data_IF_414645973975
#
_entry.id   IF_414645973975
#
_cell.length_a   1.000
_cell.length_b   1.000
_cell.length_c   1.000
_cell.angle_alpha   90.00
_cell.angle_beta   90.00
_cell.angle_gamma   90.00
#
_symmetry.space_group_name_H-M   'P 1'
#
loop_
_entity.id
_entity.type
_entity.pdbx_description
1 polymer ?
#
# COMPACT_ATOMS: atom_id res chain seq x y z
N UNK A 1 -26.81 20.16 -33.26
CA UNK A 1 -28.22 20.72 -32.13
C UNK A 1 -29.09 21.95 -33.45
N UNK A 2 -28.41 22.34 -34.53
CA UNK A 2 -28.73 23.39 -34.77
C UNK A 2 -29.81 23.33 -36.29
N UNK A 3 -28.80 22.04 -36.82
CA UNK A 3 -29.77 21.68 -38.21
C UNK A 3 -31.31 21.48 -37.99
N UNK A 4 -30.92 20.27 -37.21
CA UNK A 4 -32.81 19.83 -37.32
C UNK A 4 -33.68 20.50 -36.63
N UNK A 5 -33.43 21.54 -35.43
CA UNK A 5 -34.52 22.71 -35.27
C UNK A 5 -34.47 23.66 -36.39
N UNK A 6 -33.95 23.65 -36.97
CA UNK A 6 -33.69 24.21 -38.99
C UNK A 6 -34.72 24.09 -39.88
N UNK A 7 -34.91 22.67 -39.97
CA UNK A 7 -35.70 21.91 -40.92
C UNK A 7 -37.10 22.28 -40.28
N UNK A 8 -37.71 21.49 -38.51
CA UNK A 8 -38.70 21.63 -37.65
C UNK A 8 -39.37 22.92 -37.86
N UNK A 9 -38.41 24.04 -38.19
CA UNK A 9 -38.86 25.74 -37.73
C UNK A 9 -39.36 26.04 -39.32
N UNK A 10 -38.49 25.49 -40.42
CA UNK A 10 -39.07 25.79 -41.49
C UNK A 10 -40.64 25.19 -41.98
N UNK A 11 -40.71 24.18 -41.30
CA UNK A 11 -41.83 23.57 -41.70
C UNK A 11 -42.91 23.85 -40.71
N UNK A 12 -42.66 24.25 -39.79
CA UNK A 12 -43.58 25.16 -38.59
C UNK A 12 -43.78 26.59 -39.62
N UNK A 13 -42.85 27.35 -40.06
CA UNK A 13 -43.63 28.86 -40.77
C UNK A 13 -44.18 28.32 -42.00
N UNK A 14 -43.79 27.33 -42.72
CA UNK A 14 -44.53 27.16 -43.64
C UNK A 14 -45.97 26.62 -43.75
N UNK A 15 -46.31 26.14 -42.28
CA UNK A 15 -47.83 25.98 -41.62
C UNK A 15 -48.44 27.09 -41.36
N UNK A 16 -47.43 28.32 -40.96
CA UNK A 16 -48.24 29.33 -40.59
C UNK A 16 -48.60 29.22 -39.19
N UNK A 17 -47.32 28.10 -37.74
CA UNK A 17 -47.59 27.98 -36.78
C UNK A 17 -46.37 28.63 -35.92
N UNK A 18 -46.71 29.28 -34.54
CA UNK A 18 -45.90 29.93 -33.88
C UNK A 18 -46.15 29.10 -32.26
N UNK A 19 -44.79 29.04 -32.37
CA UNK A 19 -44.28 27.72 -30.95
C UNK A 19 -44.35 29.38 -29.72
N UNK A 20 -44.77 28.52 -28.84
CA UNK A 20 -44.42 28.94 -27.33
C UNK A 20 -43.63 28.84 -26.46
N UNK A 21 -43.49 29.33 -25.44
CA UNK A 21 -42.04 28.76 -24.98
C UNK A 21 -42.00 27.33 -24.19
N UNK A 22 -41.62 26.20 -24.55
CA UNK A 22 -41.45 24.86 -23.77
C UNK A 22 -41.96 23.86 -25.18
N UNK A 23 -42.10 24.65 -25.89
CA UNK A 23 -42.70 23.73 -27.19
C UNK A 23 -41.53 23.62 -28.17
N UNK A 24 -40.09 24.25 -28.25
CA UNK A 24 -38.80 23.81 -29.39
C UNK A 24 -38.59 22.64 -28.30
N UNK A 25 -38.01 22.76 -26.92
CA UNK A 25 -37.68 21.37 -26.28
C UNK A 25 -38.28 20.41 -26.26
N UNK A 26 -39.52 20.18 -26.28
CA UNK A 26 -40.53 18.98 -26.55
C UNK A 26 -40.47 18.17 -28.00
N UNK A 27 -40.42 19.39 -28.91
CA UNK A 27 -40.84 18.94 -30.43
C UNK A 27 -39.20 18.26 -30.72
N UNK A 28 -38.01 18.98 -30.26
CA UNK A 28 -37.11 18.16 -30.66
C UNK A 28 -36.64 16.63 -29.47
N UNK A 29 -37.38 16.74 -28.78
CA UNK A 29 -37.34 15.57 -27.97
C UNK A 29 -38.23 14.25 -28.54
N UNK A 30 -39.10 14.39 -29.61
CA UNK A 30 -39.69 13.63 -30.59
C UNK A 30 -39.07 12.82 -31.50
N UNK A 31 -39.07 11.89 -31.96
CA UNK A 31 -38.65 10.63 -32.54
C UNK A 31 -38.60 11.40 -34.05
N UNK A 32 -40.23 11.86 -34.37
CA UNK A 32 -40.66 12.16 -35.70
C UNK A 32 -41.27 13.62 -34.90
N UNK A 33 -40.76 14.68 -35.28
CA UNK A 33 -41.96 15.80 -35.35
C UNK A 33 -42.72 16.13 -36.17
N UNK A 34 -42.49 15.95 -37.37
CA UNK A 34 -43.07 16.24 -38.72
C UNK A 34 -44.08 15.26 -38.76
N UNK A 35 -44.37 14.13 -38.43
CA UNK A 35 -45.29 13.43 -38.85
C UNK A 35 -46.49 13.57 -37.68
N UNK A 36 -45.98 14.47 -36.40
CA UNK A 36 -46.63 14.96 -35.30
C UNK A 36 -47.45 15.50 -35.57
N UNK A 37 -46.91 16.65 -36.64
CA UNK A 37 -47.79 17.81 -37.10
C UNK A 37 -48.89 17.90 -38.19
N UNK A 38 -48.34 16.62 -38.84
CA UNK A 38 -49.39 15.96 -39.90
C UNK A 38 -50.79 15.78 -39.05
N UNK A 39 -50.67 15.60 -37.65
CA UNK A 39 -51.87 15.12 -36.87
C UNK A 39 -52.70 16.34 -36.83
N UNK A 40 -51.94 17.27 -36.80
CA UNK A 40 -53.01 18.29 -36.23
C UNK A 40 -53.92 18.78 -36.63
N UNK A 41 -54.34 18.76 -38.05
CA UNK A 41 -55.51 18.75 -38.64
C UNK A 41 -56.87 18.11 -38.37
N UNK A 42 -56.98 16.73 -37.32
CA UNK A 42 -57.41 15.85 -37.02
C UNK A 42 -58.17 16.26 -35.09
N UNK A 43 -57.20 17.32 -35.09
CA UNK A 43 -57.57 18.20 -33.51
C UNK A 43 -57.96 19.48 -33.82
N UNK A 44 -58.11 19.84 -35.42
CA UNK A 44 -58.63 21.30 -35.51
C UNK A 44 -57.57 22.17 -35.39
N UNK A 45 -56.48 21.93 -35.28
CA UNK A 45 -55.44 22.88 -35.27
C UNK A 45 -54.56 23.34 -36.67
N UNK A 46 -54.97 24.00 -37.35
CA UNK A 46 -54.20 24.15 -38.76
C UNK A 46 -53.19 25.27 -38.79
N UNK A 47 -53.37 26.64 -38.11
CA UNK A 47 -52.87 27.59 -38.05
C UNK A 47 -52.79 28.33 -36.46
N UNK A 48 -51.46 29.07 -36.57
CA UNK A 48 -52.00 29.75 -35.02
C UNK A 48 -50.50 29.69 -33.90
N UNK A 49 -50.82 30.07 -32.87
CA UNK A 49 -49.86 29.43 -31.64
C UNK A 49 -50.04 28.05 -31.05
N UNK A 50 -49.29 27.55 -31.22
CA UNK A 50 -48.88 25.55 -30.74
C UNK A 50 -48.49 26.17 -29.04
N UNK A 51 -49.35 25.68 -28.47
CA UNK A 51 -49.25 25.34 -26.85
C UNK A 51 -48.64 23.80 -26.55
N UNK A 52 -48.25 23.69 -25.70
CA UNK A 52 -47.95 22.59 -24.54
C UNK A 52 -48.66 21.54 -25.14
N UNK A 53 -49.91 21.59 -24.37
CA UNK A 53 -51.36 20.82 -24.42
C UNK A 53 -51.60 20.61 -25.74
N UNK A 54 -51.63 21.69 -26.55
CA UNK A 54 -52.38 21.28 -27.93
C UNK A 54 -51.12 20.13 -28.46
N UNK A 55 -49.93 20.27 -28.87
CA UNK A 55 -48.68 19.03 -28.45
C UNK A 55 -48.84 18.36 -28.11
N UNK A 56 -49.41 18.07 -27.10
CA UNK A 56 -49.41 16.70 -26.12
C UNK A 56 -50.94 16.10 -26.62
N UNK A 57 -51.68 16.58 -27.27
CA UNK A 57 -52.64 16.11 -27.96
C UNK A 57 -52.43 15.73 -29.26
N UNK A 58 -51.56 15.81 -29.69
CA UNK A 58 -50.87 15.38 -31.20
C UNK A 58 -49.85 14.48 -30.64
N UNK A 59 -49.72 14.40 -29.91
CA UNK A 59 -48.43 13.41 -29.44
C UNK A 59 -49.04 12.28 -29.56
N UNK A 60 -50.26 12.51 -28.36
CA UNK A 60 -51.05 10.83 -27.86
C UNK A 60 -51.45 10.06 -29.25
N UNK A 61 -52.38 11.42 -29.88
CA UNK A 61 -52.58 10.80 -31.36
C UNK A 61 -52.04 10.13 -32.39
N UNK A 62 -50.54 10.44 -32.15
CA UNK A 62 -49.39 9.77 -33.12
C UNK A 62 -48.84 8.62 -32.60
N UNK A 63 -49.19 8.48 -31.45
CA UNK A 63 -48.71 7.09 -30.84
C UNK A 63 -47.12 7.46 -30.39
N UNK A 64 -46.47 8.23 -30.16
CA UNK A 64 -44.97 8.73 -30.65
C UNK A 64 -44.60 8.75 -28.65
N UNK A 65 -44.97 8.30 -28.02
CA UNK A 65 -44.34 8.48 -26.80
C UNK A 65 -43.09 8.30 -26.63
N UNK A 66 -42.02 9.59 -25.72
CA UNK A 66 -40.68 9.84 -25.67
C UNK A 66 -40.17 7.87 -24.93
N UNK A 67 -39.00 7.62 -25.15
CA UNK A 67 -38.30 6.33 -24.94
C UNK A 67 -38.09 6.25 -23.29
N UNK A 68 -38.69 7.52 -22.28
CA UNK A 68 -37.63 7.26 -21.22
C UNK A 68 -38.84 6.82 -20.19
N UNK A 69 -39.84 6.29 -20.18
CA UNK A 69 -40.96 5.71 -19.16
C UNK A 69 -40.99 4.03 -19.47
N UNK A 70 -41.01 3.42 -20.84
CA UNK A 70 -41.24 2.15 -20.72
C UNK A 70 -39.64 1.01 -19.93
N UNK A 71 -38.88 1.84 -20.39
CA UNK A 71 -36.93 1.36 -19.64
C UNK A 71 -37.13 0.89 -18.07
N UNK A 72 -37.52 1.90 -17.43
CA UNK A 72 -37.55 1.76 -16.35
C UNK A 72 -38.03 0.70 -15.16
N UNK A 73 -38.76 0.03 -15.98
CA UNK A 73 -40.01 -0.84 -15.10
C UNK A 73 -39.39 -2.57 -15.50
N UNK A 74 -37.96 -2.53 -16.39
CA UNK A 74 -38.37 -3.64 -16.54
C UNK A 74 -36.02 -4.33 -15.93
N UNK A 75 -35.84 -3.13 -15.29
CA UNK A 75 -34.19 -3.44 -14.74
C UNK A 75 -34.78 -4.20 -13.42
N UNK A 76 -34.43 -5.69 -13.12
CA UNK A 76 -34.66 -6.36 -11.75
C UNK A 76 -33.64 -6.19 -10.51
N UNK A 77 -34.49 -5.44 -9.93
CA UNK A 77 -33.95 -5.03 -8.39
C UNK A 77 -32.94 -6.02 -8.08
N UNK A 78 -32.73 -7.13 -8.50
CA UNK A 78 -31.47 -8.27 -7.65
C UNK A 78 -30.63 -7.84 -8.28
N UNK A 79 -29.30 -8.57 -7.32
CA UNK A 79 -28.21 -8.95 -7.79
C UNK A 79 -28.08 -9.99 -8.64
N UNK A 80 -27.74 -10.14 -9.98
CA UNK A 80 -27.92 -10.94 -10.97
C UNK A 80 -26.53 -11.63 -11.07
N UNK A 81 -26.57 -13.07 -10.43
CA UNK A 81 -26.32 -13.99 -10.57
C UNK A 81 -25.02 -14.08 -11.75
N UNK A 82 -23.99 -13.94 -12.36
CA UNK A 82 -23.44 -14.44 -12.97
C UNK A 82 -23.71 -15.79 -13.78
N UNK A 83 -23.81 -16.47 -14.58
CA UNK A 83 -24.26 -17.44 -15.33
C UNK A 83 -22.87 -18.66 -15.27
N UNK A 84 -23.31 -19.52 -14.14
CA UNK A 84 -21.86 -20.63 -14.27
C UNK A 84 -21.58 -21.42 -15.29
N UNK A 85 -21.24 -20.82 -16.20
CA UNK A 85 -20.16 -21.94 -16.99
C UNK A 85 -19.35 -22.10 -15.94
N UNK A 86 -19.13 -23.70 -16.63
CA UNK A 86 -18.01 -24.50 -16.46
C UNK A 86 -16.74 -23.78 -17.48
N UNK A 87 -15.65 -23.23 -16.65
CA UNK A 87 -14.75 -22.39 -17.45
C UNK A 87 -13.80 -23.03 -18.26
N UNK A 88 -14.25 -22.86 -19.59
CA UNK A 88 -13.36 -23.80 -20.64
C UNK A 88 -12.19 -23.86 -20.32
N UNK A 89 -11.78 -25.55 -20.60
CA UNK A 89 -9.84 -25.34 -20.19
C UNK A 89 -9.12 -24.59 -21.12
N UNK A 90 -8.11 -23.89 -20.34
CA UNK A 90 -7.29 -22.86 -21.02
C UNK A 90 -6.35 -23.84 -21.70
N UNK A 91 -5.91 -23.88 -23.31
CA UNK A 91 -5.15 -24.62 -23.88
C UNK A 91 -3.83 -24.11 -23.80
N UNK A 92 -3.04 -24.20 -23.06
CA UNK A 92 -1.73 -24.22 -22.52
C UNK A 92 -1.04 -24.41 -24.13
N UNK A 93 -0.16 -23.31 -24.56
CA UNK A 93 0.62 -23.15 -25.46
C UNK A 93 2.19 -23.28 -24.94
N UNK A 94 2.33 -24.70 -24.72
CA UNK A 94 3.79 -25.21 -24.96
C UNK A 94 4.61 -24.80 -25.06
N UNK A 95 5.91 -24.33 -25.32
CA UNK A 95 7.29 -23.36 -25.67
C UNK A 95 7.71 -24.60 -26.82
N UNK A 96 7.54 -26.08 -26.77
CA UNK A 96 8.10 -26.90 -27.65
C UNK A 96 7.30 -28.29 -27.55
N UNK A 97 5.61 -27.93 -27.60
CA UNK A 97 4.43 -28.90 -27.41
C UNK A 97 4.87 -30.32 -26.44
N UNK A 98 5.96 -29.99 -25.26
CA UNK A 98 6.32 -30.89 -24.09
C UNK A 98 5.70 -29.92 -22.58
N UNK A 99 5.24 -30.57 -21.78
CA UNK A 99 5.00 -30.45 -20.70
C UNK A 99 6.63 -29.53 -20.49
N UNK A 100 6.87 -28.44 -19.77
CA UNK A 100 8.06 -27.84 -18.57
C UNK A 100 8.28 -28.75 -17.26
N UNK A 101 7.59 -29.95 -17.16
CA UNK A 101 7.37 -30.75 -15.94
C UNK A 101 7.37 -31.87 -16.25
N UNK A 102 8.42 -33.31 -16.04
CA UNK A 102 8.16 -34.42 -15.97
C UNK A 102 7.35 -34.84 -14.61
N UNK A 103 6.38 -35.74 -15.19
CA UNK A 103 5.50 -36.32 -13.90
C UNK A 103 6.08 -37.26 -13.30
N UNK A 104 7.06 -37.19 -13.84
CA UNK A 104 8.33 -38.46 -12.86
C UNK A 104 8.70 -37.65 -12.32
N UNK A 105 9.02 -36.43 -11.99
CA UNK A 105 9.90 -35.46 -11.05
C UNK A 105 8.81 -34.91 -10.46
N UNK A 106 7.34 -35.15 -10.07
CA UNK A 106 6.43 -34.97 -9.36
C UNK A 106 5.78 -35.99 -8.92
N UNK A 107 6.18 -36.90 -8.04
CA UNK A 107 5.57 -38.14 -7.67
C UNK A 107 4.45 -37.48 -6.78
N UNK A 108 3.11 -37.87 -7.62
CA UNK A 108 1.90 -37.39 -6.69
C UNK A 108 1.43 -38.37 -5.62
N UNK A 109 1.97 -39.00 -5.06
CA UNK A 109 1.59 -39.52 -3.91
C UNK A 109 2.07 -39.14 -2.59
N UNK A 110 1.10 -38.65 -2.21
CA UNK A 110 0.83 -38.24 -0.68
C UNK A 110 1.43 -38.95 0.33
N UNK A 111 2.38 -38.72 0.81
CA UNK A 111 3.36 -38.92 2.20
C UNK A 111 3.06 -38.39 3.24
N UNK A 112 2.75 -38.58 4.58
CA UNK A 112 2.51 -38.25 5.81
C UNK A 112 4.11 -38.06 5.80
N UNK A 113 4.23 -36.62 6.17
CA UNK A 113 5.74 -36.29 6.42
C UNK A 113 6.13 -35.80 7.77
N UNK A 114 6.55 -36.08 8.63
CA UNK A 114 6.95 -35.79 9.62
C UNK A 114 7.75 -34.32 10.03
N UNK A 115 6.28 -33.65 10.44
CA UNK A 115 6.31 -32.36 10.53
C UNK A 115 6.84 -31.66 12.13
N UNK A 116 8.63 -32.20 12.22
CA UNK A 116 9.04 -31.84 13.48
C UNK A 116 9.23 -29.94 13.32
N UNK A 117 8.02 -29.24 14.14
CA UNK A 117 8.82 -27.63 13.82
C UNK A 117 9.29 -27.35 15.00
N UNK A 118 10.63 -27.20 15.23
CA UNK A 118 11.09 -26.97 16.42
C UNK A 118 11.45 -25.11 16.22
N UNK A 119 10.40 -24.50 17.11
CA UNK A 119 9.85 -22.96 17.58
C UNK A 119 10.95 -22.22 18.10
N UNK A 120 12.23 -21.94 17.48
CA UNK A 120 13.09 -20.89 18.04
C UNK A 120 13.10 -19.88 18.64
N UNK A 121 11.97 -19.08 18.54
CA UNK A 121 11.69 -18.25 19.11
C UNK A 121 9.80 -17.88 18.83
N UNK A 122 8.99 -17.89 20.14
CA UNK A 122 8.01 -17.62 20.38
C UNK A 122 7.81 -16.19 21.03
N UNK A 123 7.35 -15.20 20.17
CA UNK A 123 7.14 -13.81 20.47
C UNK A 123 5.96 -13.87 21.53
N UNK A 124 4.86 -15.12 21.34
CA UNK A 124 3.64 -14.57 21.72
C UNK A 124 3.20 -15.18 23.36
N UNK A 125 4.10 -15.90 24.18
CA UNK A 125 4.24 -16.67 24.87
C UNK A 125 3.88 -15.96 26.54
N UNK A 126 4.34 -14.92 26.68
CA UNK A 126 4.31 -14.00 27.86
C UNK A 126 4.78 -12.36 27.39
N UNK A 127 4.64 -12.16 25.74
CA UNK A 127 5.38 -10.55 25.76
C UNK A 127 4.51 -9.71 25.71
N UNK A 128 3.72 -9.76 27.09
CA UNK A 128 2.67 -8.44 27.22
C UNK A 128 3.32 -7.30 27.42
N UNK A 129 4.22 -6.10 27.14
CA UNK A 129 4.80 -4.88 27.91
C UNK A 129 3.82 -4.43 27.81
N UNK A 130 3.22 -3.24 28.50
CA UNK A 130 2.62 -2.42 29.23
C UNK A 130 3.22 -0.50 29.00
N UNK A 131 4.01 -0.93 28.06
CA UNK A 131 5.25 0.51 27.20
C UNK A 131 5.51 0.93 28.78
N UNK A 132 5.44 0.11 30.19
CA UNK A 132 5.92 1.13 31.28
C UNK A 132 7.81 1.24 31.09
N UNK A 133 8.15 2.20 32.16
CA UNK A 133 9.53 2.78 32.04
C UNK A 133 10.05 1.37 32.51
N UNK A 134 9.72 0.60 33.40
CA UNK A 134 10.05 -0.63 33.92
C UNK A 134 10.49 -1.55 33.27
N UNK A 135 9.43 -1.45 32.07
CA UNK A 135 9.90 -2.85 30.79
C UNK A 135 10.47 -2.13 29.76
N UNK A 136 10.50 -1.18 29.85
CA UNK A 136 11.73 -0.41 28.99
C UNK A 136 13.05 -0.96 29.43
N UNK A 137 13.27 -0.12 30.45
CA UNK A 137 14.90 -1.23 31.58
C UNK A 137 14.56 -2.14 31.65
N UNK A 138 13.82 -2.83 31.93
CA UNK A 138 14.18 -4.08 31.76
C UNK A 138 14.60 -5.15 30.38
N UNK A 139 13.96 -4.32 29.17
CA UNK A 139 14.61 -5.21 27.79
C UNK A 139 15.56 -4.23 27.59
N UNK A 140 16.08 -3.45 28.22
CA UNK A 140 17.80 -2.61 27.47
C UNK A 140 18.41 -3.66 28.37
N UNK A 141 18.25 -3.72 29.78
CA UNK A 141 18.85 -4.87 30.82
C UNK A 141 19.12 -6.20 29.68
N UNK A 142 18.14 -7.17 30.13
CA UNK A 142 18.61 -8.42 29.01
C UNK A 142 19.08 -8.06 27.96
N UNK A 143 18.67 -7.21 26.81
CA UNK A 143 19.80 -7.42 26.00
C UNK A 143 20.87 -6.54 26.03
N UNK A 144 21.47 -6.02 27.20
CA UNK A 144 23.02 -6.09 26.98
C UNK A 144 23.18 -7.18 27.69
N UNK A 145 22.98 -7.71 29.30
CA UNK A 145 23.21 -9.20 29.57
C UNK A 145 23.65 -10.56 28.21
N UNK A 146 22.74 -10.64 27.26
CA UNK A 146 22.46 -11.29 26.41
C UNK A 146 23.63 -11.28 25.15
N UNK A 147 24.23 -9.85 25.13
CA UNK A 147 25.44 -9.44 24.32
C UNK A 147 26.29 -9.42 24.68
N UNK A 148 26.09 -9.43 26.22
CA UNK A 148 27.35 -9.65 27.15
C UNK A 148 27.94 -11.13 27.34
N UNK A 149 26.78 -12.41 27.33
CA UNK A 149 27.06 -13.19 27.51
C UNK A 149 27.86 -13.79 25.78
N UNK A 150 27.07 -13.10 25.12
CA UNK A 150 27.82 -13.89 23.84
C UNK A 150 29.18 -13.17 23.45
N UNK A 151 29.58 -11.85 24.12
CA UNK A 151 30.72 -11.73 23.70
C UNK A 151 31.94 -12.70 24.56
N UNK A 152 31.27 -12.67 25.35
CA UNK A 152 32.53 -13.75 26.72
C UNK A 152 32.32 -14.71 25.97
N UNK A 153 31.54 -14.91 25.31
CA UNK A 153 31.87 -17.01 24.97
C UNK A 153 32.28 -16.94 23.56
N UNK A 154 32.33 -15.75 22.93
CA UNK A 154 32.52 -16.10 21.18
C UNK A 154 33.97 -15.15 20.92
N UNK A 155 34.62 -14.14 22.13
CA UNK A 155 35.74 -13.42 22.13
C UNK A 155 36.78 -13.69 23.23
N UNK A 156 38.27 -13.47 22.82
CA UNK A 156 39.35 -13.74 23.78
C UNK A 156 39.70 -12.44 24.07
N UNK A 157 38.67 -12.11 25.16
CA UNK A 157 38.88 -11.23 25.95
C UNK A 157 40.38 -11.02 27.14
N UNK A 158 41.33 -9.47 27.15
CA UNK A 158 42.58 -9.63 28.33
C UNK A 158 42.52 -9.84 29.17
N UNK A 159 40.78 -9.78 29.68
CA UNK A 159 40.91 -9.27 31.32
C UNK A 159 39.00 -9.80 31.06
N UNK A 160 38.75 -10.14 32.50
CA UNK A 160 37.43 -10.36 32.62
C UNK A 160 36.58 -9.32 32.60
N UNK A 161 35.82 -8.81 31.90
CA UNK A 161 34.79 -7.85 31.91
C UNK A 161 34.43 -7.49 33.16
N UNK A 162 34.72 -6.19 33.38
CA UNK A 162 34.09 -5.19 35.01
C UNK A 162 33.33 -3.95 34.78
N UNK A 163 32.32 -3.69 35.67
CA UNK A 163 31.15 -2.79 35.32
C UNK A 163 31.94 -1.51 35.81
N UNK A 164 31.06 -0.74 34.73
CA UNK A 164 31.68 0.88 34.53
C UNK A 164 31.55 1.68 35.45
N UNK A 165 30.54 1.66 36.47
CA UNK A 165 30.89 2.09 37.85
C UNK A 165 31.96 2.25 38.39
N UNK A 166 32.33 0.76 38.38
CA UNK A 166 33.67 0.22 39.35
C UNK A 166 34.84 0.81 38.41
N UNK A 167 35.07 1.04 37.00
CA UNK A 167 35.92 1.32 36.18
C UNK A 167 36.24 3.29 36.69
N UNK A 168 34.86 3.92 36.60
CA UNK A 168 35.09 4.98 36.99
C UNK A 168 35.77 4.90 38.17
N UNK A 169 35.36 4.48 39.26
CA UNK A 169 36.11 4.84 40.81
C UNK A 169 37.21 4.54 40.51
N UNK A 170 37.59 3.25 40.08
CA UNK A 170 39.25 2.94 40.15
C UNK A 170 39.83 3.64 39.21
N UNK A 171 39.84 4.42 38.10
CA UNK A 171 40.25 4.88 36.76
C UNK A 171 41.76 5.43 37.21
N UNK A 172 42.52 5.57 38.58
CA UNK A 172 43.95 5.76 38.60
C UNK A 172 44.37 4.52 38.14
N UNK A 173 43.95 3.53 38.97
CA UNK A 173 44.71 2.07 38.22
C UNK A 173 44.75 2.03 37.07
N UNK A 174 43.84 1.88 35.96
CA UNK A 174 43.88 2.04 34.96
C UNK A 174 44.44 2.90 33.79
N UNK A 175 45.13 3.75 34.80
CA UNK A 175 46.41 4.57 33.51
C UNK A 175 47.55 3.84 32.66
N UNK A 176 48.02 4.33 31.62
CA UNK A 176 49.01 3.89 31.68
C UNK A 176 48.64 3.16 30.23
N UNK A 177 49.70 2.38 29.16
CA UNK A 177 49.54 1.49 28.04
C UNK A 177 49.26 -0.05 28.54
N UNK A 178 49.71 -0.43 29.67
CA UNK A 178 49.94 -1.48 30.31
C UNK A 178 48.65 -2.12 31.06
N UNK A 179 48.20 -1.38 31.63
CA UNK A 179 47.11 -1.53 32.48
C UNK A 179 45.80 -1.50 31.77
N UNK A 180 45.31 -2.99 30.75
CA UNK A 180 43.97 -2.85 30.44
C UNK A 180 42.88 -3.25 31.36
N UNK A 181 41.72 -2.20 30.85
CA UNK A 181 40.39 -2.76 31.55
C UNK A 181 39.61 -3.43 29.89
N UNK A 182 38.53 -3.95 30.87
CA UNK A 182 37.57 -4.54 29.66
C UNK A 182 36.40 -4.18 30.58
N UNK A 183 35.26 -3.64 29.44
CA UNK A 183 33.56 -3.35 29.91
C UNK A 183 33.31 -3.71 28.78
N UNK A 184 32.10 -3.81 29.13
CA UNK A 184 31.09 -4.20 27.65
C UNK A 184 29.83 -3.90 28.57
N UNK A 185 29.40 -2.21 27.07
CA UNK A 185 27.69 -1.98 27.70
C UNK A 185 27.67 -1.34 26.33
N UNK A 186 25.91 -0.75 26.14
CA UNK A 186 25.68 -0.01 24.95
C UNK A 186 26.44 1.38 24.73
N UNK A 187 26.51 1.07 23.73
CA UNK A 187 26.90 2.14 22.90
C UNK A 187 25.72 3.53 22.89
N UNK A 188 26.08 4.81 23.12
CA UNK A 188 25.51 5.90 23.11
C UNK A 188 26.12 7.26 21.98
N UNK A 189 25.21 8.00 21.41
CA UNK A 189 26.10 8.86 20.70
C UNK A 189 27.35 8.77 19.97
N UNK A 190 27.35 7.63 18.94
CA UNK A 190 28.87 7.92 18.55
C UNK A 190 28.89 8.90 17.55
N UNK A 191 29.73 9.84 17.32
CA UNK A 191 30.47 10.59 16.53
C UNK A 191 32.24 10.83 16.19
N UNK A 192 32.13 11.12 15.10
CA UNK A 192 33.94 10.89 14.22
C UNK A 192 34.15 12.84 14.84
N UNK A 193 35.37 12.62 15.10
CA UNK A 193 36.36 13.91 14.98
C UNK A 193 36.61 14.60 13.87
N UNK A 194 37.39 15.65 13.87
CA UNK A 194 37.94 16.10 12.88
C UNK A 194 39.31 15.53 12.40
N UNK A 195 39.82 14.52 13.40
CA UNK A 195 41.02 13.79 12.69
C UNK A 195 40.62 12.34 12.31
N UNK A 196 39.72 11.95 12.41
CA UNK A 196 38.68 10.75 11.97
C UNK A 196 38.29 9.84 13.03
N UNK A 197 39.13 10.09 14.86
CA UNK A 197 38.72 9.41 15.33
C UNK A 197 37.20 9.34 16.09
N UNK A 198 36.85 8.17 16.30
CA UNK A 198 35.14 7.67 16.85
C UNK A 198 35.28 8.23 18.36
N UNK A 199 34.32 8.81 18.62
CA UNK A 199 33.96 9.61 20.46
C UNK A 199 33.01 8.88 20.56
N UNK A 200 32.16 7.48 21.32
CA UNK A 200 31.10 7.46 21.78
C UNK A 200 30.98 7.18 23.34
N UNK A 201 30.02 7.39 24.02
CA UNK A 201 29.29 6.90 25.16
C UNK A 201 29.43 5.13 25.59
N UNK A 202 29.99 4.93 26.43
CA UNK A 202 29.55 3.29 26.58
C UNK A 202 28.86 3.44 27.80
N UNK A 203 27.54 2.46 28.05
CA UNK A 203 27.01 2.73 28.99
C UNK A 203 26.21 0.95 29.56
N UNK A 204 26.38 1.12 30.88
CA UNK A 204 25.82 -0.50 31.78
C UNK A 204 24.93 0.20 32.84
N UNK A 205 24.31 -0.97 33.57
CA UNK A 205 23.42 -0.95 34.66
C UNK A 205 24.03 0.17 35.47
N UNK A 206 25.23 0.19 35.58
CA UNK A 206 26.24 1.09 36.70
C UNK A 206 26.33 2.23 36.38
N UNK A 207 26.63 2.66 35.71
CA UNK A 207 26.95 3.75 34.81
C UNK A 207 27.08 4.28 33.19
N UNK A 208 27.70 5.50 33.25
CA UNK A 208 28.15 5.97 31.83
C UNK A 208 29.73 5.76 31.30
N UNK A 209 30.52 5.68 30.85
CA UNK A 209 31.89 6.05 30.19
C UNK A 209 32.03 6.80 29.10
N UNK A 210 32.50 7.78 28.78
CA UNK A 210 33.04 8.09 27.42
C UNK A 210 34.37 7.87 27.18
N UNK A 211 33.98 7.04 25.74
CA UNK A 211 34.95 6.22 25.15
C UNK A 211 35.63 7.36 23.94
N UNK A 212 36.57 6.84 23.52
CA UNK A 212 37.58 7.61 22.62
C UNK A 212 38.46 6.66 21.48
N UNK A 213 38.00 5.91 20.18
CA UNK A 213 38.79 5.09 19.97
C UNK A 213 39.46 6.01 18.65
N UNK A 214 41.05 6.19 19.10
CA UNK A 214 41.93 6.73 17.72
C UNK A 214 42.22 5.66 16.61
N UNK A 215 42.21 6.50 15.94
CA UNK A 215 42.97 5.84 14.44
C UNK A 215 44.41 5.99 14.48
N UNK A 216 44.98 5.21 14.12
CA UNK A 216 46.63 4.79 14.42
C UNK A 216 47.31 5.44 13.39
N UNK A 217 48.32 6.66 13.03
CA UNK A 217 48.87 6.94 12.14
C UNK A 217 50.32 6.87 11.68
N UNK A 218 51.39 6.47 10.91
CA UNK A 218 51.93 5.61 10.19
C UNK A 218 52.18 4.39 10.29
N UNK A 219 53.14 3.71 10.30
CA UNK A 219 53.74 2.32 10.60
C UNK A 219 53.71 1.19 11.02
N UNK A 220 52.86 1.71 12.51
CA UNK A 220 52.21 1.21 13.11
C UNK A 220 50.05 0.76 12.45
N UNK A 221 50.11 0.74 11.75
CA UNK A 221 48.64 0.85 10.57
C UNK A 221 48.41 -0.48 10.43
N UNK A 222 47.86 -1.55 11.77
CA UNK A 222 47.01 -2.87 11.11
C UNK A 222 45.45 -2.25 10.33
N UNK A 223 46.07 -2.45 9.19
CA UNK A 223 44.77 -2.20 8.64
C UNK A 223 43.78 -3.25 8.37
N UNK A 224 43.89 -4.48 9.33
CA UNK A 224 42.73 -5.48 9.96
C UNK A 224 42.26 -5.27 11.20
N UNK A 225 42.35 -3.57 11.91
CA UNK A 225 41.72 -3.21 13.23
C UNK A 225 40.85 -2.00 12.51
N UNK A 226 40.84 -1.47 11.29
CA UNK A 226 40.23 -0.14 11.17
C UNK A 226 39.28 -1.10 10.56
N UNK A 227 38.34 -2.20 10.19
CA UNK A 227 37.31 -2.47 10.12
C UNK A 227 36.50 -2.06 11.35
N UNK A 228 36.02 -0.74 11.42
CA UNK A 228 34.39 -1.03 11.89
C UNK A 228 32.96 -1.38 11.02
N UNK A 229 33.10 -2.65 11.60
CA UNK A 229 31.89 -3.47 11.12
C UNK A 229 31.03 -2.22 10.53
N UNK A 230 30.71 -2.10 9.75
CA UNK A 230 29.33 -1.61 9.47
C UNK A 230 28.41 -2.57 9.45
N UNK A 231 27.77 -3.11 10.36
CA UNK A 231 26.63 -4.05 10.95
C UNK A 231 25.29 -3.24 10.94
N UNK A 232 25.70 -2.23 9.87
CA UNK A 232 23.50 -1.75 9.10
C UNK A 232 23.33 -2.85 8.74
N UNK A 233 21.71 -3.10 9.37
CA UNK A 233 20.60 -4.14 8.42
C UNK A 233 21.05 -3.50 7.11
N UNK A 234 20.90 -5.02 5.90
CA UNK A 234 20.73 -4.49 4.65
C UNK A 234 20.91 -3.38 4.39
N UNK A 235 21.44 -2.44 3.51
CA UNK A 235 21.13 -1.37 2.42
C UNK A 235 19.73 -1.58 1.57
N UNK A 236 18.68 -0.69 1.91
CA UNK A 236 17.50 -0.98 0.73
C UNK A 236 17.65 -0.93 -0.35
#
# INVERSE_FOLDING_TARGET
MTAEWGMISQELMKRGILVTTGVKERLLALRNPIEVLDQGGKIGFERGMLSIDVLNEMVDLAGNTAPNEVEKIRQPIGRTIAPVNEPEPVKIQYRNNLPDWSEKDFSGMATDVDNDILIHYDITGNSTTEGKMGHIQACFNDRLESIRKMIVKNSRLPRKPQEIGRLNIEYQRYQGYENLAVAIGLVNDPRHTKNGHLMFGLEDETGEMNCLLTIRQGDDRDRMHEQVVEAGLMPD
#
